data_IF_708235533025
#
_entry.id   IF_708235533025
#
_cell.length_a   1.000
_cell.length_b   1.000
_cell.length_c   1.000
_cell.angle_alpha   90.00
_cell.angle_beta   90.00
_cell.angle_gamma   90.00
#
_symmetry.space_group_name_H-M   'P 1'
#
loop_
_entity.id
_entity.type
_entity.pdbx_description
1 polymer ?
#
# COMPACT_ATOMS: atom_id res chain seq x y z
N UNK A 1 5.52 7.53 15.66
CA UNK A 1 6.49 6.98 14.63
C UNK A 1 6.17 7.54 13.27
N UNK A 2 5.14 7.22 12.45
CA UNK A 2 4.77 7.37 11.41
C UNK A 2 4.86 8.83 10.69
N UNK A 3 4.07 10.03 11.91
CA UNK A 3 4.36 11.03 11.74
C UNK A 3 5.97 11.75 11.74
N UNK A 4 6.60 11.09 12.18
CA UNK A 4 8.24 11.66 12.90
C UNK A 4 8.98 10.78 11.62
N UNK A 5 8.58 9.96 10.57
CA UNK A 5 9.44 9.29 9.76
C UNK A 5 8.54 9.70 8.35
N UNK A 6 7.77 10.24 8.01
CA UNK A 6 7.57 11.51 6.41
C UNK A 6 8.29 12.39 7.10
N UNK A 7 8.51 12.88 8.31
CA UNK A 7 8.97 14.67 8.39
C UNK A 7 10.38 14.40 7.77
N UNK A 8 10.95 13.24 8.36
CA UNK A 8 12.33 12.55 8.02
C UNK A 8 12.28 12.44 6.31
N UNK A 9 11.42 11.65 5.65
CA UNK A 9 11.18 11.40 4.45
C UNK A 9 10.97 13.01 3.54
N UNK A 10 10.69 14.02 4.07
CA UNK A 10 10.37 15.48 3.15
C UNK A 10 11.71 15.87 3.62
N UNK A 11 12.49 15.89 4.18
CA UNK A 11 13.44 16.58 3.74
C UNK A 11 14.54 16.34 2.83
N UNK A 12 14.13 15.38 1.95
CA UNK A 12 14.54 15.08 0.31
C UNK A 12 15.69 14.37 0.53
N UNK A 13 16.25 14.20 1.40
CA UNK A 13 17.38 12.92 1.52
C UNK A 13 17.45 11.67 1.67
N UNK A 14 18.37 11.07 1.10
CA UNK A 14 18.50 9.81 1.21
C UNK A 14 18.30 8.92 2.87
N UNK A 15 17.38 7.86 3.06
CA UNK A 15 17.34 7.42 3.97
C UNK A 15 18.13 6.52 4.20
N UNK A 16 18.72 6.19 5.20
CA UNK A 16 19.53 4.89 5.67
C UNK A 16 18.86 3.75 5.58
N UNK A 17 19.17 2.73 6.01
CA UNK A 17 18.39 0.94 6.00
C UNK A 17 17.59 1.19 7.27
N UNK A 18 18.02 1.82 8.14
CA UNK A 18 17.03 2.00 9.45
C UNK A 18 16.43 2.61 9.23
N UNK A 19 16.18 3.91 8.82
CA UNK A 19 15.02 4.87 8.68
C UNK A 19 14.01 4.11 7.82
N UNK A 20 14.47 3.92 6.60
CA UNK A 20 14.00 3.19 5.43
C UNK A 20 12.73 1.96 6.10
N UNK A 21 13.67 0.99 6.82
CA UNK A 21 12.90 0.10 7.54
C UNK A 21 11.66 0.49 8.60
N UNK A 22 11.80 1.94 9.69
CA UNK A 22 11.50 2.06 10.43
C UNK A 22 10.18 3.01 9.67
N UNK A 23 10.18 3.55 8.88
CA UNK A 23 8.95 3.97 8.10
C UNK A 23 8.04 3.05 7.60
N UNK A 24 8.74 1.87 6.93
CA UNK A 24 7.81 0.69 6.39
C UNK A 24 7.45 -0.03 7.41
N UNK A 25 7.93 -0.13 8.62
CA UNK A 25 7.09 -1.25 9.36
C UNK A 25 5.84 -0.24 10.25
N UNK A 26 6.38 0.97 10.15
CA UNK A 26 5.29 2.21 11.00
C UNK A 26 4.38 2.33 10.08
N UNK A 27 4.41 1.75 9.02
CA UNK A 27 3.31 2.07 7.50
C UNK A 27 2.74 0.84 7.38
N UNK A 28 3.44 -0.74 7.45
CA UNK A 28 2.63 -1.88 7.89
C UNK A 28 1.85 -2.03 9.05
N UNK A 29 2.55 -1.46 10.08
CA UNK A 29 1.22 -1.89 11.18
C UNK A 29 0.11 -1.05 11.22
N UNK A 30 0.03 0.24 10.89
CA UNK A 30 -1.36 0.95 10.80
C UNK A 30 -1.66 0.44 9.46
N UNK A 31 -1.72 0.18 8.54
CA UNK A 31 -2.15 -0.28 7.27
C UNK A 31 -3.17 -1.93 7.62
N UNK A 32 -1.98 -2.51 8.24
CA UNK A 32 -2.41 -3.85 8.47
C UNK A 32 -3.54 -4.51 9.86
N UNK A 33 -3.65 -3.03 10.72
CA UNK A 33 -4.47 -2.76 11.64
C UNK A 33 -6.02 -3.20 10.65
N UNK A 34 -6.25 -1.69 9.85
CA UNK A 34 -7.32 -1.35 9.19
C UNK A 34 -7.67 -2.08 7.86
N UNK A 35 -6.61 -3.18 7.77
CA UNK A 35 -7.24 -3.96 6.28
C UNK A 35 -7.70 -5.56 7.13
N UNK A 36 -7.21 -5.38 7.95
CA UNK A 36 -7.73 -6.72 9.30
C UNK A 36 -9.35 -5.98 9.68
N UNK A 37 -9.48 -5.19 9.89
CA UNK A 37 -10.95 -4.60 10.62
C UNK A 37 -11.69 -4.59 9.43
N UNK A 38 -11.22 -4.28 7.97
CA UNK A 38 -12.16 -3.98 7.03
C UNK A 38 -12.36 -5.63 6.33
N UNK A 39 -11.61 -6.71 6.18
CA UNK A 39 -12.48 -8.20 5.93
C UNK A 39 -12.91 -8.71 6.80
N UNK A 40 -12.31 -8.12 8.48
CA UNK A 40 -13.57 -8.96 9.31
C UNK A 40 -15.19 -8.01 9.13
N UNK A 41 -14.96 -6.85 8.86
CA UNK A 41 -16.49 -6.09 8.37
C UNK A 41 -17.43 -6.25 7.14
N UNK A 42 -16.00 -6.94 6.32
CA UNK A 42 -16.77 -7.51 4.76
C UNK A 42 -17.18 -8.98 4.70
N UNK A 43 -16.78 -9.37 5.72
CA UNK A 43 -17.22 -10.61 5.85
C UNK A 43 -18.79 -10.99 6.54
N UNK A 44 -18.70 -9.70 7.86
CA UNK A 44 -19.74 -9.90 8.19
C UNK A 44 -21.36 -9.13 7.24
N UNK A 45 -20.89 -8.29 6.74
CA UNK A 45 -21.53 -7.24 5.72
C UNK A 45 -22.42 -8.82 5.12
N UNK A 46 -21.48 -9.92 4.38
CA UNK A 46 -21.78 -10.43 2.97
C UNK A 46 -22.52 -11.63 4.20
N UNK A 47 -22.43 -12.19 5.36
CA UNK A 47 -23.57 -12.73 6.27
C UNK A 47 -24.93 -12.09 6.03
N UNK A 48 -25.10 -11.09 6.74
CA UNK A 48 -26.32 -10.00 7.02
C UNK A 48 -26.72 -9.92 5.69
N UNK A 49 -26.12 -9.98 4.39
CA UNK A 49 -26.93 -9.88 3.25
C UNK A 49 -27.93 -11.12 2.74
N UNK A 50 -26.35 -12.19 3.21
CA UNK A 50 -27.40 -13.47 3.13
C UNK A 50 -28.71 -13.89 3.78
N UNK A 51 -28.65 -13.46 5.44
CA UNK A 51 -30.04 -13.59 5.77
C UNK A 51 -31.29 -12.21 5.20
N UNK A 52 -30.97 -11.61 4.42
CA UNK A 52 -32.06 -10.39 4.07
C UNK A 52 -31.83 -9.41 4.99
N UNK A 53 -31.05 -9.49 5.83
CA UNK A 53 -31.19 -8.44 6.93
C UNK A 53 -30.99 -7.21 6.32
N UNK A 54 -31.95 -6.29 5.57
CA UNK A 54 -31.43 -4.93 4.60
C UNK A 54 -30.93 -3.97 5.62
N UNK A 55 -31.64 -3.63 6.95
CA UNK A 55 -31.16 -2.33 7.99
C UNK A 55 -29.93 -2.97 8.25
N UNK A 56 -29.49 -4.10 8.48
CA UNK A 56 -27.99 -4.49 9.44
C UNK A 56 -27.16 -3.83 7.90
N UNK A 57 -27.51 -4.66 7.14
CA UNK A 57 -26.40 -4.43 5.88
C UNK A 57 -25.98 -2.80 5.55
N UNK A 58 -26.98 -2.34 5.33
CA UNK A 58 -27.22 -0.49 5.33
C UNK A 58 -26.27 -0.05 5.86
N UNK A 59 -26.65 -0.70 7.78
CA UNK A 59 -25.77 0.31 8.55
C UNK A 59 -24.34 -0.38 8.75
N UNK A 60 -24.16 -1.54 8.22
CA UNK A 60 -22.44 -2.37 8.61
C UNK A 60 -21.42 -1.59 6.71
N UNK A 61 -22.62 -1.37 5.72
CA UNK A 61 -22.05 -0.98 4.79
C UNK A 61 -21.41 0.51 4.97
N UNK A 62 -21.86 1.37 5.74
CA UNK A 62 -21.97 3.45 5.54
C UNK A 62 -20.75 2.68 6.85
N UNK A 63 -20.65 1.86 7.79
CA UNK A 63 -19.05 1.56 8.70
C UNK A 63 -17.73 0.93 7.65
N UNK A 64 -18.52 0.22 6.72
CA UNK A 64 -17.14 -0.17 5.64
C UNK A 64 -16.35 0.77 4.76
N UNK A 65 -17.12 1.65 4.42
CA UNK A 65 -17.04 2.80 3.74
C UNK A 65 -16.13 3.98 4.28
N UNK A 66 -16.30 4.02 5.21
CA UNK A 66 -15.36 4.60 6.68
C UNK A 66 -13.95 3.99 6.96
N UNK A 67 -14.16 2.97 7.00
CA UNK A 67 -12.63 1.97 6.89
C UNK A 67 -12.11 2.24 5.28
N UNK A 68 -12.57 1.94 4.46
CA UNK A 68 -12.20 2.38 2.90
C UNK A 68 -11.41 3.54 2.73
N UNK A 69 -12.58 4.41 3.41
CA UNK A 69 -11.73 5.54 3.06
C UNK A 69 -10.37 5.74 4.06
N UNK A 70 -10.70 5.64 5.31
CA UNK A 70 -8.92 4.91 6.39
C UNK A 70 -8.10 4.46 5.49
N UNK A 71 -8.77 3.23 4.85
CA UNK A 71 -7.08 3.16 4.14
C UNK A 71 -6.93 3.51 2.76
N UNK A 72 -7.87 3.98 2.02
CA UNK A 72 -7.41 4.86 1.17
C UNK A 72 -6.15 6.44 1.41
N UNK A 73 -6.90 6.76 2.49
CA UNK A 73 -6.08 7.71 2.76
C UNK A 73 -4.56 7.21 3.36
N UNK A 74 -3.93 6.55 3.82
CA UNK A 74 -2.73 5.79 4.00
C UNK A 74 -2.36 5.51 2.76
N UNK A 75 -2.73 4.41 2.13
CA UNK A 75 -2.20 4.40 0.89
C UNK A 75 -1.97 5.83 0.06
N UNK A 76 -2.89 6.79 -0.17
CA UNK A 76 -2.55 7.59 -0.85
C UNK A 76 -1.40 8.88 0.02
N UNK A 77 -1.22 8.77 1.49
CA UNK A 77 -0.18 9.36 2.09
C UNK A 77 1.08 8.80 1.33
N UNK A 78 1.39 7.36 1.95
CA UNK A 78 2.76 6.87 1.89
C UNK A 78 3.26 6.90 -0.18
N UNK A 79 1.91 6.72 -0.80
CA UNK A 79 2.45 6.65 -2.45
C UNK A 79 2.34 8.06 -2.73
N UNK A 80 2.13 9.25 -2.45
CA UNK A 80 2.56 10.43 -2.03
C UNK A 80 4.41 10.46 -1.76
N UNK A 81 4.53 10.35 -0.46
CA UNK A 81 5.76 10.37 0.11
C UNK A 81 7.23 9.56 -1.01
N UNK A 82 6.48 8.36 -1.65
CA UNK A 82 7.52 7.53 -2.52
C UNK A 82 7.39 8.35 -3.61
N UNK A 83 6.62 8.93 -4.34
CA UNK A 83 7.01 9.40 -5.35
C UNK A 83 7.32 10.44 -5.51
N UNK A 84 6.63 11.68 -4.29
CA UNK A 84 7.77 12.92 -4.89
C UNK A 84 8.89 13.12 -3.91
N UNK A 85 9.46 12.27 -2.92
CA UNK A 85 10.15 12.68 -1.67
C UNK A 85 11.55 11.45 -1.90
N UNK A 86 11.05 9.92 -1.89
CA UNK A 86 11.72 8.87 -1.50
C UNK A 86 12.59 8.50 -3.15
N UNK A 87 11.64 8.14 -3.85
CA UNK A 87 12.12 7.68 -5.45
C UNK A 87 13.53 8.90 -6.14
N UNK A 88 12.85 9.78 -5.50
CA UNK A 88 13.69 11.13 -6.49
C UNK A 88 15.01 11.26 -5.95
N UNK A 89 15.10 10.90 -4.43
CA UNK A 89 16.30 10.95 -3.21
C UNK A 89 16.93 9.80 -3.31
N UNK A 90 16.47 8.86 -3.93
CA UNK A 90 17.21 7.92 -3.85
C UNK A 90 18.39 7.57 -4.69
N UNK A 91 19.69 7.01 -4.49
CA UNK A 91 20.58 7.16 -4.82
C UNK A 91 21.19 5.63 -5.07
N UNK A 92 20.82 5.12 -4.37
CA UNK A 92 21.28 3.48 -3.90
C UNK A 92 20.21 2.12 -5.00
N UNK A 93 20.82 1.71 -5.57
CA UNK A 93 20.19 0.42 -6.28
C UNK A 93 18.93 -0.21 -5.41
N UNK A 94 19.34 -0.86 -3.95
CA UNK A 94 18.49 -1.50 -3.08
C UNK A 94 17.25 -0.59 -2.41
N UNK A 95 17.51 0.88 -2.38
CA UNK A 95 16.58 1.84 -1.66
C UNK A 95 15.52 2.03 -3.07
N UNK A 96 16.08 2.42 -4.40
CA UNK A 96 15.26 2.44 -5.46
C UNK A 96 13.78 1.16 -5.70
N UNK A 97 14.43 -0.06 -5.56
CA UNK A 97 14.03 -1.44 -5.38
C UNK A 97 12.78 -1.68 -4.39
N UNK A 98 13.24 -1.00 -3.29
CA UNK A 98 12.73 -1.07 -2.00
C UNK A 98 11.24 -0.69 -2.37
N UNK A 99 11.47 1.02 -2.27
CA UNK A 99 10.10 2.48 -2.82
C UNK A 99 9.27 1.49 -4.04
N UNK A 100 9.89 1.21 -4.79
CA UNK A 100 9.14 0.35 -6.05
C UNK A 100 8.27 -0.45 -5.44
N UNK A 101 8.75 -1.84 -5.02
CA UNK A 101 8.36 -2.80 -4.33
C UNK A 101 7.23 -2.14 -3.10
N UNK A 102 7.54 -1.00 -2.36
CA UNK A 102 6.29 -0.72 -1.70
C UNK A 102 5.55 -0.13 -2.18
N UNK A 103 6.01 0.65 -3.19
CA UNK A 103 4.65 1.07 -4.00
C UNK A 103 3.60 0.41 -4.44
N UNK A 104 4.22 -0.74 -5.28
CA UNK A 104 3.29 -2.07 -5.68
C UNK A 104 2.31 -2.31 -4.36
N UNK A 105 2.94 -2.98 -3.22
CA UNK A 105 2.44 -3.48 -1.65
C UNK A 105 0.99 -2.26 -2.05
N UNK A 106 0.92 -1.18 -1.70
CA UNK A 106 0.11 -0.15 -1.25
C UNK A 106 -0.90 0.02 -2.37
N UNK A 107 -0.39 -0.29 -3.77
CA UNK A 107 -1.51 -0.02 -4.98
C UNK A 107 -2.05 -1.36 -4.90
N UNK A 108 -1.41 -2.34 -4.88
CA UNK A 108 -2.18 -4.00 -4.64
C UNK A 108 -3.16 -3.71 -2.72
N UNK A 109 -2.72 -3.23 -1.97
CA UNK A 109 -3.98 -2.97 -0.91
C UNK A 109 -5.16 -2.06 -1.17
N UNK A 110 -4.94 -1.19 -2.04
CA UNK A 110 -6.02 -0.22 -2.48
C UNK A 110 -7.16 -1.34 -3.75
N UNK A 111 -6.28 -2.17 -4.25
CA UNK A 111 -7.15 -3.14 -5.19
C UNK A 111 -7.79 -3.73 -4.41
N UNK A 112 -8.00 -4.25 -3.38
CA UNK A 112 -8.25 -5.46 -2.69
C UNK A 112 -9.79 -4.68 -2.29
N UNK A 113 -10.02 -3.41 -1.95
CA UNK A 113 -11.68 -2.89 -1.32
C UNK A 113 -11.92 -2.08 -2.60
N UNK A 114 -11.26 -1.79 -3.54
CA UNK A 114 -12.03 -0.81 -4.31
C UNK A 114 -12.53 -1.92 -5.91
N UNK A 115 -13.40 -0.80 -6.39
CA UNK A 115 -14.31 -1.39 -7.27
C UNK A 115 -14.18 -0.77 -8.78
N UNK A 116 -14.92 -1.63 -9.61
CA UNK A 116 -14.65 -1.26 -11.19
C UNK A 116 -13.48 -0.80 -11.91
N UNK A 117 -13.17 0.49 -12.13
CA UNK A 117 -12.14 1.46 -12.57
C UNK A 117 -10.86 1.59 -11.61
N UNK A 118 -11.54 2.04 -10.62
CA UNK A 118 -10.42 2.28 -9.40
C UNK A 118 -9.86 0.93 -9.29
N UNK A 119 -10.44 -0.13 -9.09
CA UNK A 119 -9.84 -1.31 -8.71
C UNK A 119 -8.75 -1.78 -9.87
N UNK A 120 -9.13 -1.37 -11.36
CA UNK A 120 -8.10 -1.97 -12.32
C UNK A 120 -7.14 -0.86 -12.89
N UNK A 121 -7.31 0.21 -11.87
CA UNK A 121 -6.10 0.98 -12.10
C UNK A 121 -5.04 1.00 -11.04
N UNK A 122 -5.78 0.88 -9.77
CA UNK A 122 -5.07 0.02 -8.86
C UNK A 122 -4.16 -1.69 -8.88
N UNK A 123 -4.70 -2.13 -9.48
CA UNK A 123 -4.17 -3.50 -10.02
C UNK A 123 -3.21 -2.88 -11.21
N UNK A 124 -3.12 -2.38 -12.18
CA UNK A 124 -1.96 -1.81 -13.31
C UNK A 124 -1.17 -0.86 -12.45
N UNK A 125 -1.47 -0.33 -11.63
CA UNK A 125 -0.22 0.50 -10.46
C UNK A 125 0.74 -0.32 -9.82
N UNK A 126 -0.01 -1.09 -9.30
CA UNK A 126 0.47 -2.50 -8.39
C UNK A 126 1.40 -3.36 -9.35
N UNK A 127 0.92 -3.39 -10.41
CA UNK A 127 1.96 -4.41 -11.57
C UNK A 127 3.14 -3.82 -11.75
N UNK A 128 2.92 -2.68 -12.29
CA UNK A 128 4.03 -1.93 -12.95
C UNK A 128 5.45 -1.60 -11.45
N UNK A 129 4.70 -1.23 -10.09
CA UNK A 129 5.30 -1.08 -9.29
C UNK A 129 6.65 -2.10 -9.09
N UNK A 130 5.59 -3.78 -9.08
CA UNK A 130 5.94 -5.13 -9.44
C UNK A 130 7.54 -4.78 -10.59
N UNK A 131 7.17 -4.82 -11.52
CA UNK A 131 7.50 -5.01 -12.77
C UNK A 131 8.80 -4.17 -12.44
N UNK A 132 9.17 -2.59 -12.54
CA UNK A 132 10.37 -1.57 -11.80
C UNK A 132 11.19 -2.41 -11.01
N UNK A 133 10.37 -2.88 -9.65
CA UNK A 133 11.47 -3.26 -9.13
C UNK A 133 11.93 -4.87 -9.41
N UNK A 134 11.53 -5.47 -10.69
CA UNK A 134 12.10 -6.67 -10.69
C UNK A 134 12.95 -6.14 -11.72
N UNK A 135 12.96 -5.41 -12.72
CA UNK A 135 14.32 -5.25 -13.53
C UNK A 135 15.13 -4.17 -12.82
N UNK A 136 14.82 -3.50 -11.86
CA UNK A 136 15.80 -2.85 -11.37
C UNK A 136 16.94 -3.90 -10.17
N UNK A 137 16.31 -5.11 -10.01
CA UNK A 137 16.55 -5.86 -9.26
C UNK A 137 17.56 -7.07 -9.83
N UNK A 138 17.31 -7.14 -11.32
CA UNK A 138 17.58 -7.53 -12.04
C UNK A 138 19.09 -6.73 -12.60
N UNK A 139 18.86 -5.83 -13.20
CA UNK A 139 19.77 -5.00 -13.84
C UNK A 139 20.83 -4.64 -12.42
N UNK A 140 21.08 -4.32 -11.32
CA UNK A 140 21.60 -4.44 -10.87
C UNK A 140 22.24 -5.17 -9.73
N UNK A 141 21.85 -6.47 -10.31
CA UNK A 141 22.68 -7.77 -9.86
C UNK A 141 21.71 -7.84 -8.40
N UNK A 142 21.07 -7.30 -7.75
CA UNK A 142 19.70 -7.58 -6.72
C UNK A 142 19.77 -9.19 -6.72
N UNK A 143 18.67 -8.75 -7.36
CA UNK A 143 17.65 -10.18 -7.31
C UNK A 143 18.63 -11.30 -8.85
N UNK A 144 18.91 -12.49 -8.14
CA UNK A 144 19.04 -13.69 -9.09
C UNK A 144 17.40 -13.56 -9.66
N UNK A 145 17.90 -13.59 -11.30
CA UNK A 145 17.03 -13.93 -12.38
C UNK A 145 16.15 -15.31 -12.10
N UNK A 146 15.20 -14.86 -11.49
CA UNK A 146 14.51 -16.10 -11.21
C UNK A 146 13.24 -15.36 -11.98
N UNK A 147 12.41 -16.00 -12.96
CA UNK A 147 11.39 -15.53 -14.14
C UNK A 147 9.77 -15.16 -13.15
N UNK A 148 9.92 -14.10 -13.77
CA UNK A 148 8.14 -13.60 -13.53
C UNK A 148 6.92 -14.75 -13.78
N UNK A 149 6.29 -14.71 -12.55
CA UNK A 149 5.24 -15.79 -12.86
C UNK A 149 4.44 -14.96 -13.64
#
# INVERSE_FOLDING_TARGET
>A
MVECMKTIAKLDLELTVEERNLLSVGYKNVIGARRASWRIMSSIQQKEESKGNENNVKLIKNYCQKVEEELSKICSDILEIIDKHLIPSSTSGEATVFYHKMKGDYFRYLAEFKTDQERKEAAEQSLKGYEVCVFLGINKGILKNKGIP
#
